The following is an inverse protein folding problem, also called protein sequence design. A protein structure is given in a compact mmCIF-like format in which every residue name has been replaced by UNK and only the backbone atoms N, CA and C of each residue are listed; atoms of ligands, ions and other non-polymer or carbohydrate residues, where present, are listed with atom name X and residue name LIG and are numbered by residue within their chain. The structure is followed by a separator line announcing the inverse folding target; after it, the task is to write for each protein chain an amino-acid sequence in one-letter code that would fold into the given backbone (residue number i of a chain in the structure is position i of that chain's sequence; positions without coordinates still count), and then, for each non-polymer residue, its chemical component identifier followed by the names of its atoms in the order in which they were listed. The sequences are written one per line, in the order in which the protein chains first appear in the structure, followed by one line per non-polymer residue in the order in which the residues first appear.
data_IF_163325849715
#
_entry.id   IF_163325849715
#
_cell.length_a   1.000
_cell.length_b   1.000
_cell.length_c   1.000
_cell.angle_alpha   90.00
_cell.angle_beta   90.00
_cell.angle_gamma   90.00
#
_symmetry.space_group_name_H-M   'P 1'
#
loop_
_entity.id
_entity.type
_entity.pdbx_description
1 polymer ?
#
# COMPACT_ATOMS: atom_id res chain seq x y z
N UNK A 1 -26.79 1.19 -12.89
CA UNK A 1 -25.57 1.26 -11.32
C UNK A 1 -25.96 3.14 -11.61
N UNK A 2 -26.14 3.79 -10.09
CA UNK A 2 -26.04 5.08 -9.98
C UNK A 2 -24.78 5.56 -10.19
N UNK A 3 -24.64 6.71 -10.06
CA UNK A 3 -23.12 7.58 -9.91
C UNK A 3 -22.96 7.49 -8.32
N UNK A 4 -23.47 7.56 -7.39
CA UNK A 4 -23.23 7.23 -6.51
C UNK A 4 -22.24 5.83 -5.53
N UNK A 5 -23.04 5.10 -6.34
CA UNK A 5 -22.65 3.62 -6.32
C UNK A 5 -21.10 3.19 -6.22
N UNK A 6 -21.19 3.72 -7.70
CA UNK A 6 -19.78 3.89 -8.79
C UNK A 6 -18.64 4.39 -7.96
N UNK A 7 -19.34 5.85 -6.91
CA UNK A 7 -18.06 6.66 -6.16
C UNK A 7 -17.71 5.93 -5.05
N UNK A 8 -19.00 5.06 -4.53
CA UNK A 8 -18.56 4.37 -2.82
C UNK A 8 -17.64 3.27 -3.93
N UNK A 9 -17.85 2.62 -4.28
CA UNK A 9 -17.01 1.70 -4.62
C UNK A 9 -15.70 1.54 -4.91
N UNK A 10 -15.35 3.11 -5.72
CA UNK A 10 -14.17 3.17 -6.35
C UNK A 10 -13.64 4.03 -5.32
N UNK A 11 -14.06 4.68 -4.59
CA UNK A 11 -13.37 5.49 -3.06
C UNK A 11 -13.18 3.89 -2.11
N UNK A 12 -14.21 3.67 -1.49
CA UNK A 12 -13.31 1.88 -0.66
C UNK A 12 -12.67 1.20 -1.28
N UNK A 13 -12.30 0.90 -2.80
CA UNK A 13 -11.61 0.31 -3.38
C UNK A 13 -9.90 1.07 -3.00
N UNK A 14 -9.85 2.10 -3.62
CA UNK A 14 -8.52 3.09 -3.52
C UNK A 14 -8.01 2.71 -1.94
N UNK A 15 -9.19 3.49 -1.14
CA UNK A 15 -9.11 3.56 0.60
C UNK A 15 -8.70 2.13 0.89
N UNK A 16 -9.18 1.17 0.62
CA UNK A 16 -9.12 -0.55 0.89
C UNK A 16 -7.24 -1.35 0.51
N UNK A 17 -7.15 -0.61 -0.54
CA UNK A 17 -5.74 -1.04 -1.40
C UNK A 17 -4.71 -0.43 -0.13
N UNK A 18 -4.66 0.76 0.36
CA UNK A 18 -3.91 1.61 1.08
C UNK A 18 -4.22 1.01 2.32
N UNK A 19 -5.48 0.57 3.23
CA UNK A 19 -5.58 0.03 4.53
C UNK A 19 -4.97 -1.83 4.37
N UNK A 20 -4.88 -2.37 3.67
CA UNK A 20 -4.97 -4.03 3.75
C UNK A 20 -3.19 -3.71 3.34
N UNK A 21 -2.70 -3.00 2.26
CA UNK A 21 -1.08 -2.52 2.16
C UNK A 21 -0.78 -2.37 3.48
N UNK A 22 -1.32 -1.46 4.60
CA UNK A 22 -0.28 -0.96 5.03
C UNK A 22 -0.47 -1.93 6.57
N UNK A 23 -1.85 -3.02 6.30
CA UNK A 23 -2.01 -4.07 7.80
C UNK A 23 -0.69 -5.17 7.16
N UNK A 24 -0.86 -5.03 5.76
CA UNK A 24 0.04 -6.51 5.13
C UNK A 24 1.72 -6.32 6.01
N UNK A 25 2.42 -4.90 6.12
CA UNK A 25 3.60 -4.27 6.34
C UNK A 25 4.28 -5.33 7.94
N UNK A 26 3.46 -5.39 8.86
CA UNK A 26 3.77 -6.12 9.85
C UNK A 26 3.70 -7.55 9.56
N UNK A 27 2.74 -8.36 8.89
CA UNK A 27 3.19 -10.07 9.23
C UNK A 27 3.27 -10.25 7.48
N UNK A 28 3.97 -9.23 6.72
CA UNK A 28 4.20 -9.27 5.36
C UNK A 28 4.95 -11.19 5.26
N UNK A 29 4.51 -12.35 4.45
CA UNK A 29 5.28 -13.39 3.81
C UNK A 29 5.28 -14.48 5.55
N UNK A 30 4.15 -14.45 6.34
CA UNK A 30 3.76 -15.07 7.34
C UNK A 30 3.17 -16.49 6.47
N UNK A 31 3.72 -17.04 5.61
CA UNK A 31 3.57 -18.69 5.19
C UNK A 31 3.36 -19.88 5.48
N UNK A 32 4.01 -19.65 6.97
CA UNK A 32 3.93 -20.86 7.84
C UNK A 32 2.79 -20.76 9.38
N UNK A 33 2.18 -21.51 9.35
CA UNK A 33 1.29 -21.99 10.37
C UNK A 33 2.32 -21.75 11.87
N UNK A 34 3.56 -21.86 12.42
CA UNK A 34 4.52 -21.75 12.96
C UNK A 34 5.28 -20.14 13.02
N UNK A 35 4.76 -19.46 11.99
CA UNK A 35 5.23 -17.87 12.25
C UNK A 35 4.18 -17.21 12.34
N UNK A 36 2.70 -17.46 12.22
CA UNK A 36 1.77 -16.80 13.17
C UNK A 36 2.02 -17.00 14.67
N UNK A 37 2.45 -18.21 15.38
CA UNK A 37 3.18 -17.93 16.81
C UNK A 37 4.05 -16.63 17.12
N UNK A 38 4.45 -16.42 16.36
CA UNK A 38 5.29 -14.61 16.20
C UNK A 38 4.75 -13.39 16.74
N UNK A 39 3.27 -13.94 16.44
CA UNK A 39 2.04 -12.53 17.08
C UNK A 39 1.28 -13.22 18.02
N UNK A 40 0.86 -12.58 19.47
CA UNK A 40 0.57 -13.08 20.24
C UNK A 40 -1.22 -13.20 19.93
N UNK A 41 -1.07 -12.58 19.48
CA UNK A 41 -2.88 -12.51 19.19
C UNK A 41 -3.15 -12.56 17.62
N UNK A 42 -4.89 -12.56 17.30
CA UNK A 42 -5.46 -12.61 16.16
C UNK A 42 -4.97 -10.78 15.88
N UNK A 43 -4.28 -10.44 14.31
CA UNK A 43 -4.21 -8.89 13.81
C UNK A 43 -5.44 -8.40 13.42
N UNK A 44 -5.62 -7.50 14.35
CA UNK A 44 -6.46 -6.83 14.06
C UNK A 44 -6.67 -4.97 14.14
N UNK A 45 -5.93 -4.85 14.27
CA UNK A 45 -4.86 -3.81 13.97
C UNK A 45 -3.67 -2.97 13.09
N UNK A 46 -3.03 -2.86 12.61
CA UNK A 46 -1.83 -2.29 12.43
C UNK A 46 -0.76 -3.43 13.22
N UNK A 47 0.28 -3.77 12.53
CA UNK A 47 1.44 -4.18 13.61
C UNK A 47 3.06 -4.15 13.02
N UNK A 48 3.60 -3.83 14.15
CA UNK A 48 5.06 -3.52 13.81
C UNK A 48 5.84 -4.68 13.35
N UNK A 49 6.28 -4.88 11.99
CA UNK A 49 7.20 -5.88 11.51
C UNK A 49 8.44 -6.53 12.55
N UNK A 50 8.56 -7.45 12.87
CA UNK A 50 9.90 -8.29 13.61
C UNK A 50 10.83 -8.18 13.10
N UNK A 51 11.87 -8.00 13.89
CA UNK A 51 12.87 -7.54 13.46
C UNK A 51 13.95 -9.23 12.62
N UNK A 52 14.16 -8.16 11.70
CA UNK A 52 15.33 -9.69 10.58
C UNK A 52 13.77 -10.03 9.57
N UNK A 53 12.76 -9.55 9.69
CA UNK A 53 11.76 -9.36 8.50
C UNK A 53 11.84 -8.71 7.17
N UNK A 54 11.16 -9.21 6.21
CA UNK A 54 11.08 -8.16 4.89
C UNK A 54 10.94 -6.88 5.05
N UNK A 55 10.46 -6.15 6.03
CA UNK A 55 10.12 -4.85 5.97
C UNK A 55 10.84 -4.51 7.17
N UNK A 56 11.76 -5.06 7.84
CA UNK A 56 12.81 -4.26 9.03
C UNK A 56 13.25 -2.91 9.04
N UNK A 57 12.36 -2.10 9.82
CA UNK A 57 12.91 -0.94 10.16
C UNK A 57 11.75 0.31 9.66
N UNK A 58 10.35 -0.40 9.34
CA UNK A 58 8.80 -0.03 8.60
C UNK A 58 8.57 -0.09 10.29
N UNK A 59 7.12 0.55 10.44
CA UNK A 59 6.90 1.02 11.38
C UNK A 59 4.64 0.25 10.85
N UNK A 60 4.14 -0.31 11.67
CA UNK A 60 2.53 -0.36 12.14
C UNK A 60 1.96 1.08 11.04
N UNK A 61 0.87 0.76 10.38
CA UNK A 61 1.02 1.62 9.02
C UNK A 61 1.57 2.50 8.74
N UNK A 62 2.88 2.07 8.05
CA UNK A 62 3.76 2.46 7.12
C UNK A 62 2.95 1.79 5.31
N UNK A 63 2.75 2.63 4.43
CA UNK A 63 2.66 2.57 3.30
C UNK A 63 3.63 1.84 3.05
N UNK A 64 3.71 0.46 2.04
CA UNK A 64 4.70 -0.43 1.59
C UNK A 64 4.79 -0.50 0.16
N UNK A 65 5.99 -0.37 -0.98
CA UNK A 65 6.19 0.46 -1.79
C UNK A 65 5.08 -0.23 -3.08
N UNK A 66 4.17 -1.13 -2.98
CA UNK A 66 3.35 -0.81 -3.77
C UNK A 66 2.04 0.50 -3.89
N UNK A 67 1.96 0.44 -2.48
CA UNK A 67 0.80 1.18 -2.23
C UNK A 67 1.36 2.80 -2.48
N UNK A 68 2.92 3.16 -2.69
CA UNK A 68 3.24 4.83 -3.49
C UNK A 68 3.41 4.26 -4.92
N UNK A 69 3.25 3.01 -5.43
CA UNK A 69 2.92 3.20 -6.66
C UNK A 69 1.45 3.58 -6.89
N UNK A 70 0.83 2.97 -6.50
CA UNK A 70 -0.66 3.31 -6.70
C UNK A 70 -1.29 4.64 -6.43
N UNK A 71 -0.17 5.33 -5.34
CA UNK A 71 -0.43 6.87 -5.31
C UNK A 71 0.16 7.81 -5.86
N UNK A 72 1.40 7.39 -6.74
CA UNK A 72 1.70 8.07 -8.10
C UNK A 72 1.24 7.83 -9.43
N UNK A 73 0.48 6.96 -9.38
CA UNK A 73 -0.50 6.88 -10.55
C UNK A 73 -2.13 7.32 -10.07
N UNK A 74 -2.13 7.42 -8.87
CA UNK A 74 -3.54 8.34 -9.16
C UNK A 74 -3.22 9.62 -9.34
N UNK A 75 -2.12 10.25 -8.83
CA UNK A 75 -1.94 11.80 -9.17
C UNK A 75 -1.74 11.99 -10.15
N UNK A 76 -0.76 11.08 -11.14
CA UNK A 76 -0.47 11.24 -12.59
C UNK A 76 -1.97 10.92 -13.06
N UNK A 77 -3.50 10.56 -13.18
CA UNK A 77 -4.50 9.87 -13.59
C UNK A 77 -5.41 11.44 -13.15
N UNK A 78 -4.92 11.94 -12.17
CA UNK A 78 -5.70 12.86 -11.78
C UNK A 78 -5.21 14.44 -12.41
N UNK A 79 -3.79 14.18 -12.78
CA UNK A 79 -2.99 15.64 -13.36
C UNK A 79 -3.73 15.71 -14.91
N UNK A 80 -3.37 14.44 -15.14
CA UNK A 80 -3.22 14.18 -16.21
C UNK A 80 -4.85 14.03 -17.02
N UNK A 81 -5.71 13.38 -16.53
CA UNK A 81 -6.94 12.77 -17.42
C UNK A 81 -7.59 11.76 -17.79
N UNK A 82 -6.09 11.35 -17.78
CA UNK A 82 -5.76 10.25 -18.89
C UNK A 82 -4.40 9.49 -18.21
N UNK A 83 -4.81 8.20 -18.75
CA UNK A 83 -2.78 7.21 -18.69
C UNK A 83 -1.85 8.17 -19.29
N UNK A 84 -1.35 8.72 -18.69
CA UNK A 84 0.39 9.05 -19.33
C UNK A 84 1.18 8.56 -18.48
N UNK A 85 2.38 7.52 -19.62
CA UNK A 85 3.66 6.65 -18.66
C UNK A 85 4.53 7.20 -18.68
N UNK A 86 4.54 8.52 -19.05
CA UNK A 86 5.79 9.27 -19.00
C UNK A 86 5.65 10.29 -18.18
N UNK A 87 4.67 10.59 -17.15
CA UNK A 87 4.45 11.74 -16.15
C UNK A 87 3.95 10.73 -14.92
N UNK A 88 3.64 9.55 -15.10
CA UNK A 88 3.55 8.32 -14.03
C UNK A 88 5.24 7.79 -14.05
N UNK A 89 6.01 7.39 -14.70
CA UNK A 89 7.28 7.19 -14.61
C UNK A 89 8.60 8.20 -14.32
N UNK A 90 8.05 9.57 -14.74
CA UNK A 90 8.75 10.72 -14.35
C UNK A 90 8.65 10.76 -12.64
N UNK A 91 7.83 11.14 -11.98
CA UNK A 91 7.24 10.93 -10.60
C UNK A 91 8.02 9.89 -10.11
N UNK A 92 7.72 8.32 -10.35
CA UNK A 92 8.65 7.53 -9.40
C UNK A 92 10.25 7.60 -9.93
N UNK A 93 10.55 7.94 -11.24
CA UNK A 93 12.46 8.34 -10.56
C UNK A 93 12.55 9.44 -9.99
N UNK A 94 11.77 10.64 -9.90
CA UNK A 94 12.58 11.74 -9.21
C UNK A 94 12.12 11.29 -7.44
N UNK A 95 11.49 10.62 -7.04
CA UNK A 95 11.45 9.88 -5.76
C UNK A 95 12.38 8.67 -5.43
N UNK A 96 12.20 7.90 -6.32
CA UNK A 96 13.50 6.99 -6.45
C UNK A 96 15.02 7.30 -6.24
N UNK A 97 15.42 7.95 -7.35
CA UNK A 97 16.53 8.86 -7.68
C UNK A 97 16.83 9.87 -7.16
N UNK A 98 16.35 10.94 -6.30
CA UNK A 98 16.83 12.12 -5.62
C UNK A 98 18.12 12.74 -6.51
N UNK A 99 18.39 13.68 -6.54
CA UNK A 99 19.39 14.41 -7.10
C UNK A 99 19.97 15.17 -6.12
#
# INVERSE_FOLDING_TARGET
MSDAVVQECASGTIMGTFVGGASGVGCHLILTWGASRDYDDEITTHTDPKPGRYHTGYKAGQLPQPCFILKLMLYSLFDQGSYDEADFCGEWTKISFPR
#
